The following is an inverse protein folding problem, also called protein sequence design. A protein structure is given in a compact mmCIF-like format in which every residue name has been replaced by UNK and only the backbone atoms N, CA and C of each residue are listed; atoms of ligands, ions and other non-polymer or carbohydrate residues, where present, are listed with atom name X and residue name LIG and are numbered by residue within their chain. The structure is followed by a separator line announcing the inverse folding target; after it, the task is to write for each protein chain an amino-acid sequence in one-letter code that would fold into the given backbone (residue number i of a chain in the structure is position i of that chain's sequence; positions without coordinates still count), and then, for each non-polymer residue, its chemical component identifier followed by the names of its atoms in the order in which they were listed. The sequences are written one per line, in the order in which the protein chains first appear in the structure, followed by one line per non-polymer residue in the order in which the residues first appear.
data_IF_651719367052
#
_entry.id   IF_651719367052
#
_cell.length_a   1.000
_cell.length_b   1.000
_cell.length_c   1.000
_cell.angle_alpha   90.00
_cell.angle_beta   90.00
_cell.angle_gamma   90.00
#
_symmetry.space_group_name_H-M   'P 1'
#
loop_
_entity.id
_entity.type
_entity.pdbx_description
1 polymer ?
#
# COMPACT_ATOMS: atom_id res chain seq x y z
N UNK A 1 14.90 -14.10 1.67
CA UNK A 1 15.95 -13.24 1.37
C UNK A 1 15.30 -12.11 2.49
N UNK A 2 16.39 -12.03 3.19
CA UNK A 2 16.24 -10.99 3.84
C UNK A 2 16.17 -9.60 3.30
N UNK A 3 15.13 -8.62 3.91
CA UNK A 3 15.15 -7.15 3.10
C UNK A 3 14.31 -7.35 1.91
N UNK A 4 13.93 -8.23 1.48
CA UNK A 4 12.95 -8.59 0.31
C UNK A 4 11.10 -8.35 0.40
N UNK A 5 10.58 -7.61 0.27
CA UNK A 5 9.44 -7.57 0.06
C UNK A 5 8.28 -7.90 -0.93
N UNK A 6 6.96 -8.29 -0.49
CA UNK A 6 6.41 -8.65 -1.67
C UNK A 6 5.02 -8.76 -0.88
N UNK A 7 3.88 -7.17 -2.00
CA UNK A 7 2.58 -8.14 -1.45
C UNK A 7 1.59 -8.18 -2.37
N UNK A 8 0.94 -9.24 -1.66
CA UNK A 8 -0.10 -10.37 -2.64
C UNK A 8 -1.60 -9.70 -2.74
N UNK A 9 -1.99 -9.24 -3.54
CA UNK A 9 -3.62 -9.07 -3.57
C UNK A 9 -4.20 -10.52 -4.16
N UNK A 10 -5.11 -11.15 -3.34
CA UNK A 10 -5.51 -12.72 -4.24
C UNK A 10 -7.12 -12.57 -3.76
N UNK A 11 -7.06 -13.09 -5.17
CA UNK A 11 -8.95 -13.70 -5.77
C UNK A 11 -8.92 -15.59 -5.39
N UNK A 12 -10.23 -16.00 -5.50
CA UNK A 12 -10.40 -17.22 -6.18
C UNK A 12 -10.10 -17.26 -7.12
N UNK A 13 -10.05 -16.55 -7.98
CA UNK A 13 -9.38 -16.31 -9.75
C UNK A 13 -8.69 -15.97 -10.43
N UNK A 14 -7.11 -15.64 -9.29
CA UNK A 14 -6.11 -15.45 -9.82
C UNK A 14 -5.48 -13.93 -8.95
N UNK A 15 -3.99 -13.82 -8.91
CA UNK A 15 -3.51 -12.90 -8.13
C UNK A 15 -2.63 -11.80 -8.26
N UNK A 16 -3.00 -10.55 -7.89
CA UNK A 16 -1.99 -9.57 -8.35
C UNK A 16 -0.92 -9.62 -7.38
N UNK A 17 0.69 -8.84 -7.70
CA UNK A 17 1.65 -8.82 -6.56
C UNK A 17 2.10 -7.18 -7.39
N UNK A 18 2.92 -6.49 -5.89
CA UNK A 18 3.53 -5.48 -6.17
C UNK A 18 4.59 -5.48 -5.17
N UNK A 19 5.79 -4.74 -5.72
CA UNK A 19 7.08 -4.97 -5.23
C UNK A 19 7.34 -3.38 -4.64
N UNK A 20 8.09 -3.19 -3.06
CA UNK A 20 8.79 -2.09 -3.52
C UNK A 20 9.14 -0.94 -4.06
N UNK A 21 8.49 0.23 -4.09
CA UNK A 21 8.81 1.21 -4.86
C UNK A 21 9.62 2.14 -3.87
N UNK A 22 11.06 2.53 -4.47
CA UNK A 22 12.16 3.53 -3.76
C UNK A 22 11.87 3.19 -2.91
N UNK A 23 12.06 1.57 -2.34
CA UNK A 23 12.16 0.69 -0.89
C UNK A 23 11.04 1.03 0.05
N UNK A 24 9.92 1.72 -0.56
CA UNK A 24 8.33 1.41 -0.01
C UNK A 24 7.32 0.58 -0.12
N UNK A 25 6.51 -0.04 1.03
CA UNK A 25 5.54 -0.86 -0.19
C UNK A 25 4.43 -0.11 1.27
N UNK A 26 2.99 0.16 0.21
CA UNK A 26 2.03 0.78 1.22
C UNK A 26 0.80 -0.25 0.91
N UNK A 27 0.58 -0.71 1.76
CA UNK A 27 -1.04 -1.33 1.27
C UNK A 27 -2.24 -0.90 1.76
N UNK A 28 -3.59 -0.64 1.52
CA UNK A 28 -4.79 -0.28 2.42
C UNK A 28 -5.79 -1.32 2.28
N UNK A 29 -6.63 -1.10 2.06
CA UNK A 29 -8.06 -2.27 1.97
C UNK A 29 -8.74 -2.14 -0.14
N UNK A 30 -8.17 -1.81 -0.41
CA UNK A 30 -8.75 -1.53 -1.85
C UNK A 30 -6.88 -2.52 -2.67
N UNK A 31 -7.97 -2.75 -3.66
CA UNK A 31 -6.77 -3.66 -4.70
C UNK A 31 -6.38 -2.66 -5.55
N UNK A 32 -4.34 -2.87 -5.18
CA UNK A 32 -3.60 -1.58 -5.97
C UNK A 32 -3.13 -2.23 -7.16
N UNK A 33 -2.76 -3.75 -6.81
CA UNK A 33 -2.04 -4.28 -7.76
C UNK A 33 -2.98 -4.65 -9.13
N UNK A 34 -3.95 -3.96 -9.40
CA UNK A 34 -5.08 -4.34 -10.37
C UNK A 34 -6.82 -4.72 -10.05
N UNK A 35 -7.27 -3.97 -10.58
CA UNK A 35 -8.87 -4.44 -10.05
C UNK A 35 -9.28 -5.65 -10.71
N UNK A 36 -9.46 -6.64 -10.11
CA UNK A 36 -9.83 -8.32 -11.01
C UNK A 36 -10.81 -7.79 -11.82
N UNK A 37 -10.60 -9.04 -13.28
CA UNK A 37 -11.69 -8.38 -14.30
C UNK A 37 -13.09 -8.42 -13.72
N UNK A 38 -13.40 -9.75 -12.99
CA UNK A 38 -14.76 -10.07 -12.81
C UNK A 38 -15.54 -8.68 -11.19
N UNK A 39 -14.50 -8.12 -10.61
CA UNK A 39 -14.72 -6.94 -10.29
C UNK A 39 -14.99 -5.74 -10.84
N UNK A 40 -14.18 -5.61 -11.67
CA UNK A 40 -14.07 -4.63 -12.83
C UNK A 40 -15.69 -4.47 -13.09
N UNK A 41 -15.79 -5.61 -14.20
CA UNK A 41 -17.05 -5.83 -14.91
C UNK A 41 -18.20 -5.33 -14.02
N UNK A 42 -18.61 -5.53 -12.81
CA UNK A 42 -19.25 -5.45 -12.10
C UNK A 42 -19.56 -4.00 -11.61
N UNK A 43 -18.37 -3.17 -11.82
CA UNK A 43 -18.77 -1.53 -10.78
C UNK A 43 -17.69 -1.74 -9.70
N UNK A 44 -16.86 -1.77 -9.29
CA UNK A 44 -16.15 -2.19 -7.99
C UNK A 44 -16.25 -1.44 -7.55
N UNK A 45 -15.95 -1.40 -5.92
CA UNK A 45 -16.44 0.07 -5.37
C UNK A 45 -15.29 -0.80 -3.74
N UNK A 46 -14.45 -0.10 -3.81
CA UNK A 46 -13.62 -0.27 -2.43
C UNK A 46 -14.76 -0.71 -0.78
N UNK A 47 -14.42 -1.55 0.01
CA UNK A 47 -15.68 -1.49 0.97
C UNK A 47 -14.75 -0.56 1.88
N UNK A 48 -13.76 0.48 2.08
CA UNK A 48 -13.20 1.21 2.79
C UNK A 48 -12.54 2.29 1.64
N UNK A 49 -13.79 3.14 1.38
CA UNK A 49 -13.27 4.36 0.41
C UNK A 49 -12.31 5.44 1.22
N UNK A 50 -11.95 5.22 2.60
CA UNK A 50 -11.34 5.86 3.11
C UNK A 50 -9.46 5.39 2.91
N UNK A 51 -9.72 4.25 2.43
CA UNK A 51 -8.52 3.61 2.21
C UNK A 51 -7.64 4.55 0.91
N UNK A 52 -8.61 4.62 0.00
CA UNK A 52 -7.95 5.31 -0.65
C UNK A 52 -7.32 6.92 -0.88
N UNK A 53 -7.87 7.22 0.57
CA UNK A 53 -6.62 8.69 1.28
C UNK A 53 -5.85 8.13 2.21
N UNK A 54 -6.09 7.15 2.44
CA UNK A 54 -4.97 6.55 3.89
C UNK A 54 -3.71 6.17 3.27
N UNK A 55 -3.87 5.41 2.46
CA UNK A 55 -2.39 5.01 1.64
C UNK A 55 -1.51 6.10 0.77
N UNK A 56 -2.03 6.89 -0.22
CA UNK A 56 -1.20 8.28 -0.44
C UNK A 56 -0.64 9.25 0.96
N UNK A 57 -1.53 9.38 1.86
CA UNK A 57 -0.94 9.83 3.59
C UNK A 57 0.10 9.05 3.48
N UNK A 58 -0.10 7.67 3.96
CA UNK A 58 0.53 6.48 4.40
C UNK A 58 1.97 6.86 4.03
N UNK A 59 2.00 6.78 2.40
CA UNK A 59 3.24 6.97 1.55
C UNK A 59 3.96 8.23 2.07
N UNK A 60 3.59 8.85 1.79
CA UNK A 60 4.03 10.48 2.30
C UNK A 60 4.87 10.50 3.47
N UNK A 61 3.72 9.79 4.08
CA UNK A 61 4.56 10.20 6.13
C UNK A 61 5.74 9.11 5.90
N UNK A 62 5.55 7.42 5.27
CA UNK A 62 6.86 7.05 5.55
C UNK A 62 7.65 7.25 4.41
N UNK A 63 7.73 8.32 3.60
CA UNK A 63 8.71 8.44 3.13
C UNK A 63 9.54 9.66 3.50
N UNK A 64 8.77 10.77 4.42
CA UNK A 64 9.66 11.52 5.26
C UNK A 64 10.91 10.48 6.20
N UNK A 65 10.54 9.12 6.66
CA UNK A 65 11.46 8.68 7.20
C UNK A 65 12.21 8.08 6.96
N UNK A 66 12.91 7.52 5.52
CA UNK A 66 13.64 7.34 4.69
C UNK A 66 15.13 8.32 5.55
N UNK A 67 15.30 10.01 5.86
CA UNK A 67 16.31 10.18 6.26
C UNK A 67 16.24 10.44 8.00
N UNK A 68 15.46 9.76 8.71
CA UNK A 68 15.16 9.75 9.81
C UNK A 68 15.93 9.00 10.56
N UNK A 69 16.83 9.80 11.74
CA UNK A 69 18.20 9.14 12.18
C UNK A 69 17.61 8.24 13.99
N UNK A 70 16.29 8.42 13.80
CA UNK A 70 16.01 7.52 15.43
C UNK A 70 14.39 7.91 15.38
N UNK A 71 14.08 7.15 16.40
CA UNK A 71 12.23 7.29 16.85
C UNK A 71 11.74 8.00 16.92
N UNK A 72 12.42 8.92 17.66
CA UNK A 72 11.86 9.99 18.24
C UNK A 72 11.44 10.55 17.21
N UNK A 73 12.54 11.87 15.97
CA UNK A 73 12.66 12.26 14.94
C UNK A 73 11.22 11.37 13.93
N UNK A 74 11.25 10.37 13.93
CA UNK A 74 10.28 9.27 13.18
C UNK A 74 8.71 9.97 13.94
N UNK A 75 8.46 9.87 14.93
CA UNK A 75 7.50 10.07 15.32
C UNK A 75 6.60 11.64 15.07
N UNK A 76 7.84 12.64 14.80
CA UNK A 76 7.83 14.52 15.07
C UNK A 76 7.10 14.53 13.19
N UNK A 77 7.60 13.41 12.48
CA UNK A 77 7.62 13.08 11.31
C UNK A 77 6.51 12.73 10.70
N UNK A 78 5.53 11.83 11.54
CA UNK A 78 4.31 11.05 11.20
C UNK A 78 3.36 11.56 11.78
N UNK A 79 3.07 12.98 11.90
CA UNK A 79 2.01 13.28 12.70
C UNK A 79 0.46 13.74 11.78
#
# INVERSE_FOLDING_TARGET
REGFAIDLETTPAGHGWMYPTDGLLVHGNHYQAGIPAPLAAAGYRPMSSDSLVRVPRAEQGLAALRHSTGPEESRELIR
#
